data_IF_286592692553
#
_entry.id   IF_286592692553
#
_cell.length_a   1.000
_cell.length_b   1.000
_cell.length_c   1.000
_cell.angle_alpha   90.00
_cell.angle_beta   90.00
_cell.angle_gamma   90.00
#
_symmetry.space_group_name_H-M   'P 1'
#
loop_
_entity.id
_entity.type
_entity.pdbx_description
1 polymer ?
#
# COMPACT_ATOMS: atom_id res chain seq x y z
N UNK A 1 9.92 3.70 0.64
CA UNK A 1 9.65 1.97 1.13
C UNK A 1 9.17 2.27 2.30
N UNK A 2 8.06 1.64 2.84
CA UNK A 2 7.17 1.37 4.26
C UNK A 2 7.86 -0.43 4.25
N UNK A 3 8.09 -0.35 5.92
CA UNK A 3 7.90 -1.82 6.37
C UNK A 3 6.32 -2.00 7.18
N UNK A 4 5.28 -2.27 6.41
CA UNK A 4 4.63 -2.32 6.82
C UNK A 4 4.40 -3.05 7.76
N UNK A 5 3.43 -3.29 9.32
CA UNK A 5 3.09 -3.33 10.09
C UNK A 5 1.68 -4.04 10.47
N UNK A 6 0.44 -3.11 10.27
CA UNK A 6 -0.73 -3.58 9.73
C UNK A 6 -1.27 -3.04 8.89
N UNK A 7 -2.63 -3.30 8.30
CA UNK A 7 -3.49 -2.98 7.33
C UNK A 7 -4.77 -3.18 7.61
N UNK A 8 -5.61 -2.49 7.22
CA UNK A 8 -7.25 -2.58 7.36
C UNK A 8 -7.62 -3.25 6.31
N UNK A 9 -8.89 -4.17 6.47
CA UNK A 9 -9.70 -4.59 5.55
C UNK A 9 -11.04 -3.76 5.33
N UNK A 10 -10.80 -3.37 3.30
CA UNK A 10 -11.30 -2.60 2.77
C UNK A 10 -12.61 -3.30 1.82
N UNK A 11 -13.96 -2.84 1.24
CA UNK A 11 -14.92 -3.46 0.37
C UNK A 11 -14.09 -3.38 -0.45
N UNK A 12 -12.78 -2.18 -0.87
CA UNK A 12 -12.64 -1.62 -2.30
C UNK A 12 -11.32 -3.51 -2.53
N UNK A 13 -10.60 -3.96 -1.05
CA UNK A 13 -9.74 -5.38 -1.07
C UNK A 13 -11.03 -6.24 -2.00
N UNK A 14 -12.12 -6.98 -1.93
CA UNK A 14 -13.16 -7.91 -2.09
C UNK A 14 -13.08 -7.13 -3.69
N UNK A 15 -13.43 -5.59 -3.82
CA UNK A 15 -14.21 -5.41 -5.66
C UNK A 15 -12.64 -5.79 -5.95
N UNK A 16 -11.35 -5.39 -5.89
CA UNK A 16 -9.78 -5.92 -6.44
C UNK A 16 -9.93 -7.82 -6.80
N UNK A 17 -10.23 -8.03 -5.95
CA UNK A 17 -10.64 -9.70 -6.32
C UNK A 17 -11.56 -10.62 -7.15
N UNK A 18 -12.60 -9.40 -6.68
CA UNK A 18 -13.66 -10.27 -7.71
C UNK A 18 -13.58 -9.29 -9.39
N UNK A 19 -12.45 -8.47 -9.57
CA UNK A 19 -12.43 -7.93 -10.95
C UNK A 19 -13.25 -6.64 -11.27
N UNK A 20 -13.97 -6.20 -9.84
CA UNK A 20 -15.35 -5.01 -9.94
C UNK A 20 -14.19 -3.68 -10.59
N UNK A 21 -13.15 -3.86 -10.16
CA UNK A 21 -12.20 -2.63 -11.06
C UNK A 21 -11.81 -2.57 -12.68
N UNK A 22 -11.87 -3.61 -13.13
CA UNK A 22 -11.76 -4.29 -14.37
C UNK A 22 -10.37 -4.85 -14.63
N UNK A 23 -10.03 -5.34 -15.90
CA UNK A 23 -9.04 -6.50 -15.93
C UNK A 23 -7.79 -5.53 -15.90
N UNK A 24 -7.46 -4.77 -15.84
CA UNK A 24 -5.84 -3.73 -15.21
C UNK A 24 -5.89 -3.79 -14.38
N UNK A 25 -7.04 -3.02 -13.53
CA UNK A 25 -6.67 -2.89 -12.14
C UNK A 25 -6.40 -4.17 -10.94
N UNK A 26 -7.06 -5.36 -11.49
CA UNK A 26 -7.58 -6.46 -10.54
C UNK A 26 -6.77 -7.85 -11.07
N UNK A 27 -6.43 -8.35 -12.39
CA UNK A 27 -6.14 -9.34 -12.61
C UNK A 27 -4.43 -9.36 -12.87
N UNK A 28 -3.94 -8.15 -13.16
CA UNK A 28 -2.16 -8.25 -13.35
C UNK A 28 -1.22 -8.02 -12.18
N UNK A 29 -1.67 -8.98 -10.96
CA UNK A 29 -0.23 -8.90 -10.47
C UNK A 29 -0.82 -7.77 -9.19
N UNK A 30 -1.60 -6.86 -9.15
CA UNK A 30 -2.32 -6.26 -8.02
C UNK A 30 -2.38 -6.85 -6.44
N UNK A 31 -1.53 -6.09 -5.60
CA UNK A 31 -1.81 -6.68 -3.89
C UNK A 31 -2.85 -5.61 -3.73
N UNK A 32 -3.24 -6.85 -2.62
CA UNK A 32 -4.91 -6.29 -2.34
C UNK A 32 -4.60 -5.50 -0.65
N UNK A 33 -4.84 -4.57 -0.18
CA UNK A 33 -4.92 -4.30 1.28
C UNK A 33 -4.37 -2.25 1.35
N UNK A 34 -5.39 -2.02 0.62
CA UNK A 34 -5.45 -0.02 0.33
C UNK A 34 -4.84 0.37 1.21
N UNK A 35 -4.39 0.31 2.33
CA UNK A 35 -4.29 0.93 3.58
C UNK A 35 -3.66 0.58 4.33
N UNK A 36 -2.41 1.26 5.14
CA UNK A 36 -1.12 0.06 6.00
C UNK A 36 -0.49 1.07 7.04
N UNK A 37 -0.46 0.73 8.04
CA UNK A 37 0.93 1.44 8.80
C UNK A 37 1.92 0.41 9.22
N UNK A 38 3.37 1.39 9.31
CA UNK A 38 4.34 1.25 9.20
C UNK A 38 5.47 2.20 9.55
N UNK A 39 6.71 1.45 9.15
CA UNK A 39 7.95 2.25 9.64
C UNK A 39 8.49 2.88 7.68
N UNK A 40 8.95 3.99 7.86
CA UNK A 40 9.62 3.85 6.86
C UNK A 40 11.23 3.44 6.81
N UNK A 41 11.59 2.40 5.71
CA UNK A 41 12.72 1.58 6.07
C UNK A 41 14.10 2.06 4.81
N UNK A 42 13.19 2.74 3.62
CA UNK A 42 14.12 3.87 2.90
C UNK A 42 13.55 4.71 2.53
N UNK A 43 14.32 6.00 1.88
CA UNK A 43 13.42 7.10 1.00
C UNK A 43 14.23 7.18 -0.62
N UNK A 44 13.75 7.55 -1.40
CA UNK A 44 14.35 8.39 -2.63
C UNK A 44 15.11 9.37 -2.36
N UNK A 45 16.22 10.29 -3.61
CA UNK A 45 17.06 11.07 -3.36
C UNK A 45 16.49 12.30 -3.30
N UNK A 46 15.00 12.33 -4.07
CA UNK A 46 14.09 13.61 -3.78
C UNK A 46 13.05 13.67 -2.43
N UNK A 47 12.88 13.22 -2.04
CA UNK A 47 11.88 12.64 -1.02
C UNK A 47 12.90 13.88 0.48
N UNK A 48 11.92 14.87 0.52
CA UNK A 48 12.23 15.77 1.53
C UNK A 48 11.22 15.92 3.12
N UNK A 49 10.44 15.54 3.40
CA UNK A 49 9.31 15.52 3.90
C UNK A 49 10.08 14.19 5.09
N UNK A 50 9.78 13.05 4.66
CA UNK A 50 10.15 11.51 5.63
C UNK A 50 11.79 11.32 5.96
N UNK A 51 11.82 10.75 6.38
CA UNK A 51 13.08 9.99 7.07
C UNK A 51 13.00 8.46 7.38
N UNK A 52 13.82 7.61 7.06
CA UNK A 52 14.20 6.42 7.78
C UNK A 52 14.09 6.64 9.55
N UNK A 53 12.97 5.37 9.72
CA UNK A 53 12.74 5.66 10.84
C UNK A 53 11.22 5.84 11.22
N UNK A 54 10.57 6.91 10.82
CA UNK A 54 9.70 7.74 10.64
C UNK A 54 8.45 6.54 10.97
N UNK A 55 7.48 6.90 11.86
CA UNK A 55 6.08 6.25 11.60
C UNK A 55 5.00 7.21 10.77
N UNK A 56 4.55 5.70 9.85
CA UNK A 56 3.26 6.62 8.95
C UNK A 56 2.00 5.36 9.17
N UNK A 57 1.05 6.44 8.53
CA UNK A 57 -0.39 5.46 8.46
C UNK A 57 -0.97 6.20 7.60
#
# INVERSE_FOLDING_TARGET
>A
LVRVRATSLNRRDLNMLHNDYGDDASYAGGIPLSDGAGEVIAVGDAVTRFAVGDRVA
#
